data_IF_104330957781
#
_entry.id   IF_104330957781
#
_cell.length_a   1.000
_cell.length_b   1.000
_cell.length_c   1.000
_cell.angle_alpha   90.00
_cell.angle_beta   90.00
_cell.angle_gamma   90.00
#
_symmetry.space_group_name_H-M   'P 1'
#
loop_
_entity.id
_entity.type
_entity.pdbx_description
1 polymer ?
#
# COMPACT_ATOMS: atom_id res chain seq x y z
N UNK A 1 23.01 -3.17 17.82
CA UNK A 1 21.56 -3.30 17.92
C UNK A 1 21.14 -3.75 16.34
N UNK A 2 20.14 -4.63 16.09
CA UNK A 2 20.18 -5.34 14.91
C UNK A 2 19.78 -4.04 14.15
N UNK A 3 20.32 -3.93 13.01
CA UNK A 3 19.87 -3.17 12.02
C UNK A 3 18.25 -3.44 11.46
N UNK A 4 17.58 -1.70 11.53
CA UNK A 4 16.27 -1.92 10.89
C UNK A 4 15.82 -2.82 9.63
N UNK A 5 15.41 -3.65 9.51
CA UNK A 5 14.92 -4.34 7.90
C UNK A 5 14.13 -3.12 7.44
N UNK A 6 14.98 -2.80 6.38
CA UNK A 6 14.13 -1.85 5.37
C UNK A 6 13.10 -2.67 4.40
N UNK A 7 12.30 -3.23 3.94
CA UNK A 7 11.84 -3.52 2.85
C UNK A 7 11.72 -2.98 1.78
N UNK A 8 11.59 -3.20 0.61
CA UNK A 8 11.67 -2.49 -0.69
C UNK A 8 10.55 -2.21 -1.29
N UNK A 9 10.16 -0.71 -1.37
CA UNK A 9 8.90 -0.05 -1.86
C UNK A 9 8.42 -1.08 -3.31
N UNK A 10 7.59 -2.00 -3.28
CA UNK A 10 7.32 -2.77 -4.28
C UNK A 10 6.02 -3.32 -4.27
N UNK A 11 4.95 -3.50 -5.14
CA UNK A 11 3.75 -3.88 -5.00
C UNK A 11 3.42 -5.28 -4.21
N UNK A 12 4.38 -6.14 -4.59
CA UNK A 12 3.83 -7.07 -3.09
C UNK A 12 4.17 -6.97 -2.09
N UNK A 13 5.34 -6.08 -1.83
CA UNK A 13 5.21 -5.51 0.09
C UNK A 13 3.94 -4.48 0.30
N UNK A 14 3.28 -3.75 -0.43
CA UNK A 14 2.03 -3.10 0.26
C UNK A 14 0.58 -3.85 0.19
N UNK A 15 0.75 -5.06 -0.99
CA UNK A 15 -0.13 -6.67 -1.24
C UNK A 15 -0.42 -6.89 0.26
N UNK A 16 1.40 -7.50 0.57
CA UNK A 16 1.22 -8.16 2.40
C UNK A 16 0.69 -7.27 3.13
N UNK A 17 0.58 -5.88 3.97
CA UNK A 17 0.48 -5.08 4.36
C UNK A 17 -1.27 -5.28 4.35
N UNK A 18 -1.39 -5.01 3.08
CA UNK A 18 -3.38 -5.07 2.89
C UNK A 18 -3.80 -6.38 3.20
N UNK A 19 -2.90 -7.21 2.97
CA UNK A 19 -3.45 -8.92 3.59
C UNK A 19 -3.63 -8.73 5.04
N UNK A 20 -2.73 -8.56 5.58
CA UNK A 20 -2.90 -7.92 7.02
C UNK A 20 -3.58 -7.36 7.79
N UNK A 21 -4.37 -5.93 7.13
CA UNK A 21 -5.20 -5.31 7.42
C UNK A 21 -6.26 -5.98 6.97
N UNK A 22 -6.82 -6.47 5.93
CA UNK A 22 -7.79 -7.32 5.32
C UNK A 22 -8.32 -8.64 6.58
N UNK A 23 -7.40 -9.36 7.38
CA UNK A 23 -7.32 -10.12 8.59
C UNK A 23 -7.85 -9.59 9.86
N UNK A 24 -7.64 -8.26 9.67
CA UNK A 24 -8.00 -7.89 11.01
C UNK A 24 -9.36 -7.06 10.59
N UNK A 25 -10.21 -6.62 9.79
CA UNK A 25 -11.26 -6.00 9.07
C UNK A 25 -11.01 -4.58 9.20
N UNK A 26 -9.65 -3.90 8.88
CA UNK A 26 -9.13 -2.87 9.62
C UNK A 26 -9.67 -2.26 8.47
N UNK A 27 -10.25 -2.27 7.25
CA UNK A 27 -10.69 -1.65 6.19
C UNK A 27 -12.08 -1.99 5.34
N UNK A 28 -12.54 -0.88 5.05
CA UNK A 28 -13.52 -1.27 4.07
C UNK A 28 -13.60 -2.37 3.03
N UNK A 29 -14.19 -3.26 2.45
CA UNK A 29 -14.30 -3.72 1.48
C UNK A 29 -13.69 -3.68 -0.32
N UNK A 30 -14.34 -2.70 -0.45
CA UNK A 30 -14.77 -2.04 -1.40
C UNK A 30 -13.01 -1.30 -1.69
N UNK A 31 -12.73 -0.12 -0.41
CA UNK A 31 -11.39 0.11 -0.63
C UNK A 31 -10.38 -0.92 -0.96
N UNK A 32 -10.17 -1.39 -0.11
CA UNK A 32 -9.29 -2.94 -0.15
C UNK A 32 -8.77 -3.85 -1.41
N UNK A 33 -10.04 -3.95 -2.27
CA UNK A 33 -10.24 -4.38 -3.04
C UNK A 33 -10.00 -3.75 -4.72
N UNK A 34 -10.07 -1.91 -4.20
CA UNK A 34 -9.75 -1.10 -5.17
C UNK A 34 -7.60 -1.24 -4.97
N UNK A 35 -7.79 -1.31 -4.03
CA UNK A 35 -5.91 -1.21 -3.82
C UNK A 35 -5.61 -2.33 -4.07
N UNK A 36 -6.03 -3.52 -3.84
CA UNK A 36 -5.91 -4.99 -4.58
C UNK A 36 -5.19 -4.88 -5.97
N UNK A 37 -6.27 -4.31 -6.74
CA UNK A 37 -6.59 -4.23 -8.29
C UNK A 37 -4.87 -3.51 -8.77
N UNK A 38 -5.10 -2.33 -7.93
CA UNK A 38 -4.19 -1.46 -8.50
C UNK A 38 -2.65 -1.51 -8.52
N UNK A 39 -2.47 -1.88 -7.16
CA UNK A 39 -1.33 -2.85 -6.27
C UNK A 39 -1.03 -3.96 -7.30
N UNK A 40 -2.09 -4.67 -7.98
CA UNK A 40 -1.87 -6.12 -8.88
C UNK A 40 -1.53 -5.20 -10.44
N UNK A 41 -2.25 -4.45 -10.94
CA UNK A 41 -1.74 -3.71 -11.98
C UNK A 41 -0.44 -3.40 -12.01
N UNK A 42 0.28 -2.79 -11.02
CA UNK A 42 1.84 -2.00 -10.92
C UNK A 42 2.59 -3.54 -10.83
N UNK A 43 2.41 -4.12 -10.04
CA UNK A 43 3.25 -4.94 -10.12
C UNK A 43 3.38 -5.80 -11.81
N UNK A 44 2.83 -5.32 -12.94
CA UNK A 44 2.92 -5.85 -14.05
C UNK A 44 3.23 -5.27 -15.30
N UNK A 45 3.78 -3.61 -14.81
CA UNK A 45 3.93 -2.55 -15.16
C UNK A 45 5.45 -2.82 -15.70
N UNK A 46 6.04 -2.64 -16.17
CA UNK A 46 7.42 -2.07 -17.39
C UNK A 46 7.97 -0.87 -17.46
N UNK A 47 8.23 -0.51 -16.41
CA UNK A 47 8.47 1.02 -16.34
C UNK A 47 7.45 2.06 -16.03
N UNK A 48 7.58 3.22 -16.21
CA UNK A 48 6.46 4.47 -15.76
C UNK A 48 5.19 3.93 -16.36
N UNK A 49 4.57 4.76 -15.29
CA UNK A 49 2.54 4.17 -15.26
C UNK A 49 1.81 5.74 -14.89
N UNK A 50 2.04 7.24 -14.94
CA UNK A 50 2.02 7.99 -14.25
C UNK A 50 0.41 8.30 -13.75
N UNK A 51 -0.74 7.38 -14.58
CA UNK A 51 -1.81 7.17 -13.90
C UNK A 51 -2.06 6.61 -12.95
N UNK A 52 -1.64 5.30 -13.35
CA UNK A 52 -1.28 4.61 -12.13
C UNK A 52 -0.47 4.85 -10.76
N UNK A 53 0.54 5.87 -11.02
CA UNK A 53 0.69 6.41 -9.69
C UNK A 53 0.09 7.01 -9.20
N UNK A 54 -0.75 8.60 -9.72
CA UNK A 54 -1.90 9.35 -9.27
C UNK A 54 -2.79 8.12 -8.44
N UNK A 55 -2.99 7.20 -8.99
CA UNK A 55 -4.54 6.29 -8.28
C UNK A 55 -3.71 5.49 -7.58
N UNK A 56 -2.61 5.12 -7.16
CA UNK A 56 -2.09 4.81 -5.68
C UNK A 56 -2.12 6.12 -4.82
N UNK A 57 -1.44 7.06 -5.09
CA UNK A 57 -1.36 8.29 -3.92
C UNK A 57 -2.87 8.73 -3.51
N UNK A 58 -4.02 8.84 -4.49
CA UNK A 58 -5.39 8.79 -4.36
C UNK A 58 -5.67 8.00 -3.71
N UNK A 59 -5.80 6.63 -3.46
CA UNK A 59 -5.87 5.29 -2.71
C UNK A 59 -5.45 5.44 -1.25
N UNK A 60 -3.90 6.30 -1.13
CA UNK A 60 -2.98 6.19 0.39
C UNK A 60 -3.59 7.19 0.90
N UNK A 61 -3.96 8.47 0.41
CA UNK A 61 -5.02 9.53 0.56
C UNK A 61 -5.82 9.21 1.42
N UNK A 62 -6.85 8.03 1.21
CA UNK A 62 -8.23 7.86 1.47
C UNK A 62 -8.02 6.41 2.83
N UNK A 63 -6.99 5.95 2.98
CA UNK A 63 -7.04 5.31 4.14
C UNK A 63 -7.19 5.50 5.49
N UNK A 64 -8.24 5.19 6.20
CA UNK A 64 -8.63 5.40 7.65
C UNK A 64 -7.69 5.85 8.31
N UNK A 65 -7.71 6.33 9.14
CA UNK A 65 -6.97 6.29 10.72
C UNK A 65 -7.80 5.10 11.80
N UNK A 66 -6.76 5.20 12.96
CA UNK A 66 -6.70 3.65 13.90
C UNK A 66 -6.47 4.19 14.92
N UNK A 67 -7.08 4.29 15.83
CA UNK A 67 -6.70 4.07 17.78
C UNK A 67 -6.07 3.17 17.71
N UNK A 68 -6.08 1.85 17.25
CA UNK A 68 -5.38 0.56 17.58
C UNK A 68 -4.03 0.78 17.05
N UNK A 69 -2.76 0.89 17.87
CA UNK A 69 -1.18 1.02 17.50
C UNK A 69 -0.72 -0.35 16.25
N UNK A 70 -1.27 -1.27 16.83
CA UNK A 70 -0.60 -2.26 16.02
C UNK A 70 -1.87 -2.34 13.99
N UNK A 71 -2.90 -1.92 14.18
CA UNK A 71 -3.28 -1.40 13.46
C UNK A 71 -2.93 0.13 12.54
N UNK A 72 -2.95 0.88 13.30
CA UNK A 72 -2.26 2.31 13.20
C UNK A 72 -1.30 1.76 11.79
N UNK A 73 0.01 1.57 12.97
CA UNK A 73 1.35 1.11 12.36
C UNK A 73 1.16 0.33 10.55
N UNK A 74 0.19 -0.57 11.16
CA UNK A 74 -0.09 -1.05 9.25
C UNK A 74 -0.48 -0.31 8.53
N UNK A 75 -1.61 0.31 8.78
CA UNK A 75 -2.34 1.52 8.06
C UNK A 75 -1.00 2.30 7.09
N UNK A 76 -0.11 2.85 8.02
CA UNK A 76 1.13 3.81 7.91
C UNK A 76 1.99 3.02 7.00
N UNK A 77 2.70 2.13 7.56
CA UNK A 77 3.38 1.03 6.24
C UNK A 77 2.28 0.46 4.83
N UNK A 78 1.61 0.61 4.74
CA UNK A 78 0.65 0.50 3.72
C UNK A 78 0.78 1.82 3.17
N UNK A 79 0.24 2.73 3.57
CA UNK A 79 0.40 4.41 3.04
C UNK A 79 1.98 4.10 2.33
N UNK A 80 3.12 4.16 3.10
CA UNK A 80 4.37 4.48 2.74
C UNK A 80 5.07 3.59 1.51
N UNK A 81 4.25 2.48 1.74
CA UNK A 81 4.73 0.78 0.23
C UNK A 81 3.79 1.52 -0.59
N UNK A 82 2.39 2.24 -0.74
CA UNK A 82 2.13 2.77 -1.80
C UNK A 82 2.72 4.11 -2.54
N UNK A 83 3.18 4.77 -1.52
CA UNK A 83 4.12 5.99 -1.81
C UNK A 83 5.42 5.59 -2.27
N UNK A 84 5.73 5.11 -2.07
CA UNK A 84 7.42 4.55 -2.77
C UNK A 84 7.20 3.77 -3.92
N UNK A 85 5.84 2.92 -4.48
CA UNK A 85 5.68 2.11 -5.63
C UNK A 85 5.17 3.26 -6.50
N UNK A 86 4.31 4.47 -5.87
CA UNK A 86 3.91 5.40 -6.97
C UNK A 86 4.87 6.66 -7.68
N UNK A 87 6.24 6.41 -6.84
CA UNK A 87 7.35 6.93 -7.07
C UNK A 87 8.15 6.02 -8.15
N UNK A 88 8.49 4.81 -8.01
CA UNK A 88 8.99 4.26 -9.04
C UNK A 88 8.13 4.00 -10.44
N UNK A 89 7.03 4.33 -10.26
CA UNK A 89 6.08 4.61 -11.43
C UNK A 89 6.16 5.98 -12.18
N UNK A 90 6.35 6.66 -11.50
CA UNK A 90 6.63 8.44 -11.98
C UNK A 90 7.79 8.59 -12.84
#
# INVERSE_FOLDING_TARGET
>A
WPEKICWPDHPVVALAYLDQLNRSDALPETLAAGIAEALGRAAEVDGENAELASELVAFASSLPESDDPVISGRIDALWSAMMGVSEGLR
#
